data_IF_929998078816
#
_entry.id   IF_929998078816
#
_cell.length_a   1.000
_cell.length_b   1.000
_cell.length_c   1.000
_cell.angle_alpha   90.00
_cell.angle_beta   90.00
_cell.angle_gamma   90.00
#
_symmetry.space_group_name_H-M   'P 1'
#
loop_
_entity.id
_entity.type
_entity.pdbx_description
1 polymer ?
#
# COMPACT_ATOMS: atom_id res chain seq x y z
N UNK A 1 26.86 1.78 -1.31
CA UNK A 1 25.53 1.35 -0.47
C UNK A 1 24.99 0.92 -2.12
N UNK A 2 24.59 0.03 -2.71
CA UNK A 2 23.56 -0.22 -3.65
C UNK A 2 21.96 0.03 -3.02
N UNK A 3 21.34 1.25 -4.16
CA UNK A 3 20.01 1.12 -3.81
C UNK A 3 19.52 -0.29 -4.03
N UNK A 4 18.02 -0.44 -3.37
CA UNK A 4 17.55 -1.50 -3.75
C UNK A 4 17.10 -1.34 -4.84
N UNK A 5 17.28 -1.36 -6.02
CA UNK A 5 16.46 -1.30 -7.23
C UNK A 5 14.86 -2.65 -7.30
N UNK A 6 13.63 -1.62 -7.54
CA UNK A 6 12.72 -2.05 -7.83
C UNK A 6 12.35 -3.30 -8.62
N UNK A 7 12.06 -4.61 -7.95
CA UNK A 7 11.74 -5.45 -8.85
C UNK A 7 9.97 -6.21 -9.09
N UNK A 8 9.96 -5.61 -10.00
CA UNK A 8 8.32 -5.21 -10.60
C UNK A 8 8.29 -7.06 -11.69
N UNK A 9 7.24 -7.91 -11.14
CA UNK A 9 6.87 -9.16 -11.90
C UNK A 9 5.99 -8.69 -13.64
N UNK A 10 5.89 -8.04 -13.23
CA UNK A 10 5.11 -6.72 -14.41
C UNK A 10 6.15 -6.12 -15.01
N UNK A 11 6.84 -6.26 -15.22
CA UNK A 11 8.61 -5.92 -16.56
C UNK A 11 7.47 -6.40 -17.72
N UNK A 12 7.53 -5.79 -18.02
CA UNK A 12 7.10 -5.42 -19.98
C UNK A 12 6.90 -6.51 -20.73
N UNK A 13 5.34 -5.88 -21.47
CA UNK A 13 5.51 -6.80 -22.51
C UNK A 13 6.14 -6.63 -23.53
N UNK A 14 7.36 -7.16 -23.63
CA UNK A 14 8.01 -7.09 -24.60
C UNK A 14 8.14 -8.88 -25.31
N UNK A 15 8.12 -8.69 -26.52
CA UNK A 15 7.70 -10.22 -27.29
C UNK A 15 9.06 -11.28 -26.93
N UNK A 16 9.18 -12.03 -26.19
CA UNK A 16 10.02 -12.94 -25.60
C UNK A 16 10.09 -13.23 -23.98
N UNK A 17 9.26 -12.04 -23.21
CA UNK A 17 9.50 -12.52 -21.91
C UNK A 17 7.82 -12.62 -21.28
N UNK A 18 7.35 -14.20 -20.91
CA UNK A 18 6.57 -14.69 -20.86
C UNK A 18 6.53 -14.16 -19.13
N UNK A 19 5.52 -13.30 -18.42
CA UNK A 19 5.29 -12.52 -17.59
C UNK A 19 5.12 -13.92 -16.61
N UNK A 20 6.08 -13.63 -15.34
CA UNK A 20 5.94 -14.45 -13.95
C UNK A 20 4.23 -14.48 -13.72
N UNK A 21 3.23 -15.17 -13.91
CA UNK A 21 1.83 -15.07 -13.23
C UNK A 21 2.06 -15.42 -11.79
N UNK A 22 1.85 -14.09 -11.01
CA UNK A 22 1.74 -14.60 -9.34
C UNK A 22 0.34 -14.34 -9.19
N UNK A 23 -0.29 -15.56 -8.29
CA UNK A 23 -1.45 -15.23 -7.81
C UNK A 23 -1.50 -14.44 -7.33
N UNK A 24 -2.67 -13.18 -7.47
CA UNK A 24 -3.11 -12.58 -6.62
C UNK A 24 -4.31 -12.92 -4.92
N UNK A 25 -3.85 -12.41 -3.92
CA UNK A 25 -4.58 -12.81 -3.23
C UNK A 25 -4.86 -11.46 -1.81
N UNK A 26 -5.74 -11.59 -1.63
CA UNK A 26 -6.57 -10.72 -0.37
C UNK A 26 -6.05 -10.40 0.89
N UNK A 27 -5.97 -9.31 1.43
CA UNK A 27 -5.49 -9.01 2.80
C UNK A 27 -6.57 -9.86 3.66
N UNK A 28 -7.52 -9.98 3.40
CA UNK A 28 -8.30 -10.49 4.49
C UNK A 28 -7.72 -12.13 4.65
N UNK A 29 -7.75 -12.56 3.37
CA UNK A 29 -7.25 -14.06 3.07
C UNK A 29 -6.01 -14.23 4.14
N UNK A 30 -4.92 -13.36 4.03
CA UNK A 30 -3.18 -12.95 4.68
C UNK A 30 -3.71 -12.91 6.36
N UNK A 31 -4.73 -12.28 6.87
CA UNK A 31 -4.67 -12.32 8.34
C UNK A 31 -5.55 -13.39 8.80
N UNK A 32 -6.09 -14.52 7.81
CA UNK A 32 -6.00 -15.97 8.78
C UNK A 32 -5.01 -16.42 9.15
N UNK A 33 -4.01 -16.10 8.28
CA UNK A 33 -2.06 -16.97 9.17
C UNK A 33 -1.68 -15.74 9.86
N UNK A 34 -2.03 -14.95 10.65
CA UNK A 34 -1.38 -13.88 11.30
C UNK A 34 -2.28 -13.64 12.50
N UNK A 35 -1.42 -14.02 13.69
CA UNK A 35 -1.92 -14.07 14.78
C UNK A 35 -2.01 -12.87 15.73
N UNK A 36 -3.03 -12.17 15.29
CA UNK A 36 -3.01 -10.18 16.07
C UNK A 36 -2.47 -9.17 15.29
N UNK A 37 -2.75 -9.08 14.24
CA UNK A 37 -2.68 -8.27 13.00
C UNK A 37 -2.26 -6.73 14.06
N UNK A 38 -1.21 -6.20 13.66
CA UNK A 38 -0.84 -4.83 14.96
C UNK A 38 -0.27 -3.60 13.60
N UNK A 39 0.46 -4.00 13.23
CA UNK A 39 1.36 -2.85 11.83
C UNK A 39 0.92 -3.64 10.24
N UNK A 40 0.10 -2.74 9.53
CA UNK A 40 0.04 -2.77 8.31
C UNK A 40 1.38 -2.21 7.42
N UNK A 41 2.07 -2.53 7.06
CA UNK A 41 3.16 -1.74 6.02
C UNK A 41 2.93 -2.03 4.63
N UNK A 42 2.82 -0.71 3.90
CA UNK A 42 2.40 -0.90 2.49
C UNK A 42 3.44 0.02 1.59
N UNK A 43 4.10 -0.66 0.60
CA UNK A 43 4.72 0.26 -0.33
C UNK A 43 4.75 -0.75 -1.78
N UNK A 44 4.16 -0.56 -2.42
CA UNK A 44 3.38 -1.54 -3.96
C UNK A 44 3.17 -0.43 -4.91
N UNK A 45 4.18 0.42 -5.10
CA UNK A 45 3.80 1.54 -6.30
C UNK A 45 2.47 1.40 -7.04
N UNK A 46 1.10 1.60 -5.72
CA UNK A 46 0.14 2.05 -6.22
C UNK A 46 -1.20 0.68 -5.80
N UNK A 47 -0.76 -0.22 -5.55
CA UNK A 47 -1.72 -0.79 -4.85
C UNK A 47 -2.52 -0.43 -3.40
N UNK A 48 -1.64 0.57 -2.86
CA UNK A 48 -2.26 1.20 -1.41
C UNK A 48 -3.95 1.97 -1.45
N UNK A 49 -4.27 2.05 -2.28
CA UNK A 49 -5.17 2.86 -2.86
C UNK A 49 -6.40 1.15 -3.22
N UNK A 50 -6.13 0.40 -3.92
CA UNK A 50 -7.24 -0.79 -4.32
C UNK A 50 -7.33 -1.17 -2.69
N UNK A 51 -6.28 -1.59 -1.40
CA UNK A 51 -6.52 -2.24 -0.57
C UNK A 51 -7.66 -1.26 0.28
N UNK A 52 -7.40 -0.02 0.43
CA UNK A 52 -7.82 0.87 1.42
C UNK A 52 -9.62 0.79 0.78
N UNK A 53 -9.51 0.93 -0.67
CA UNK A 53 -11.15 1.07 -1.14
C UNK A 53 -11.74 -0.56 -1.22
N UNK A 54 -10.70 -1.50 -1.71
CA UNK A 54 -11.66 -3.09 -1.59
C UNK A 54 -11.38 -3.76 -0.78
N UNK A 55 -10.92 -3.46 0.53
CA UNK A 55 -10.86 -4.35 1.71
C UNK A 55 -10.66 -3.45 3.19
N UNK A 56 -11.48 -2.11 2.92
CA UNK A 56 -11.26 -1.83 4.24
C UNK A 56 -11.60 -2.55 5.61
N UNK A 57 -12.20 -3.68 5.76
CA UNK A 57 -12.78 -4.17 7.07
C UNK A 57 -10.93 -5.44 7.17
N UNK A 58 -10.35 -5.56 6.37
CA UNK A 58 -8.98 -5.91 6.39
C UNK A 58 -8.30 -5.25 6.94
N UNK A 59 -8.06 -3.31 6.40
CA UNK A 59 -7.19 -2.42 6.91
C UNK A 59 -8.12 -2.33 8.30
N UNK A 60 -8.88 -2.38 8.67
CA UNK A 60 -9.27 -1.93 10.49
C UNK A 60 -8.74 -3.17 10.92
N UNK A 61 -8.17 -4.01 11.29
CA UNK A 61 -7.61 -5.04 12.02
C UNK A 61 -6.82 -4.61 12.54
N UNK A 62 -5.42 -3.72 11.74
CA UNK A 62 -4.56 -2.92 12.05
C UNK A 62 -4.72 -2.05 12.87
N UNK A 63 -4.03 -1.67 14.10
CA UNK A 63 -3.57 -0.70 15.01
C UNK A 63 -2.82 0.62 14.40
N UNK A 64 -1.91 0.09 13.85
CA UNK A 64 -1.09 1.24 13.22
C UNK A 64 -0.70 0.89 11.70
N UNK A 65 -0.60 2.07 10.62
CA UNK A 65 -0.48 2.02 8.98
C UNK A 65 0.56 2.53 8.89
N UNK A 66 1.89 2.32 7.98
CA UNK A 66 2.61 2.91 7.49
C UNK A 66 2.15 2.48 5.90
N UNK A 67 2.34 3.56 5.22
CA UNK A 67 2.24 3.62 3.57
C UNK A 67 2.91 4.26 2.65
N UNK A 68 2.87 4.00 1.82
CA UNK A 68 3.63 4.98 0.68
C UNK A 68 2.39 5.64 -0.27
N UNK A 69 1.97 6.41 -0.29
CA UNK A 69 1.14 6.85 -1.44
C UNK A 69 1.56 7.54 -2.89
N UNK A 70 1.54 6.72 -3.98
CA UNK A 70 2.06 7.25 -5.32
C UNK A 70 1.01 7.62 -6.07
N UNK A 71 0.77 8.95 -6.12
CA UNK A 71 0.28 9.89 -7.05
C UNK A 71 0.54 9.71 -8.29
N UNK A 72 1.38 9.44 -9.04
CA UNK A 72 2.39 9.35 -10.10
C UNK A 72 1.95 8.11 -11.26
N UNK A 73 1.77 6.94 -9.85
CA UNK A 73 1.14 5.63 -10.54
C UNK A 73 -0.14 5.58 -11.00
N UNK A 74 -0.94 5.60 -10.02
CA UNK A 74 -2.75 5.65 -9.50
C UNK A 74 -3.05 6.94 -9.94
N UNK A 75 -2.69 7.95 -10.79
CA UNK A 75 -3.68 9.28 -10.31
C UNK A 75 -5.03 9.22 -9.27
N UNK A 76 -4.18 9.48 -8.04
CA UNK A 76 -4.96 9.67 -6.86
C UNK A 76 -4.03 10.30 -6.32
N UNK A 77 -4.58 11.17 -5.85
CA UNK A 77 -3.97 12.06 -4.81
C UNK A 77 -3.89 11.83 -3.86
N UNK A 78 -3.10 12.16 -2.87
CA UNK A 78 -2.66 11.76 -1.30
C UNK A 78 -3.55 12.41 -0.89
N UNK A 79 -4.07 12.89 -0.29
CA UNK A 79 -5.76 13.50 0.87
C UNK A 79 -6.81 12.63 -0.01
N UNK A 80 -6.85 12.10 -1.10
CA UNK A 80 -7.95 11.28 -1.37
C UNK A 80 -7.77 9.65 -0.65
N UNK A 81 -6.69 9.50 -0.69
CA UNK A 81 -5.99 8.07 -0.14
C UNK A 81 -6.15 7.76 1.37
N UNK A 82 -5.31 9.59 1.89
CA UNK A 82 -5.64 9.48 3.18
C UNK A 82 -7.05 9.82 3.61
N UNK A 83 -7.49 10.68 3.26
CA UNK A 83 -9.45 10.78 3.60
C UNK A 83 -9.93 9.66 3.76
N UNK A 84 -9.91 8.76 3.00
CA UNK A 84 -10.27 7.31 3.16
C UNK A 84 -9.60 6.32 3.82
N UNK A 85 -8.86 6.49 4.42
CA UNK A 85 -7.72 5.80 5.84
C UNK A 85 -8.47 6.54 6.98
N UNK A 86 -8.60 7.80 7.05
CA UNK A 86 -9.21 8.85 7.96
C UNK A 86 -10.80 8.30 8.15
N UNK A 87 -11.24 7.73 7.01
CA UNK A 87 -12.87 7.22 7.39
C UNK A 87 -13.04 6.24 8.03
N UNK A 88 -12.14 5.00 8.25
CA UNK A 88 -11.61 3.86 8.60
C UNK A 88 -11.46 4.02 10.13
N UNK A 89 -11.49 5.21 10.56
CA UNK A 89 -11.15 5.83 12.16
C UNK A 89 -9.55 5.96 12.47
N UNK A 90 -8.75 6.13 12.01
CA UNK A 90 -7.53 6.54 11.86
C UNK A 90 -7.45 7.87 12.29
N UNK A 91 -5.95 8.62 12.43
CA UNK A 91 -5.50 9.58 12.53
C UNK A 91 -4.02 9.39 11.53
N UNK A 92 -3.72 9.92 10.54
CA UNK A 92 -3.02 10.02 9.85
C UNK A 92 -1.57 11.27 9.79
N UNK A 93 -0.47 10.97 9.45
CA UNK A 93 0.62 12.13 9.61
C UNK A 93 1.42 11.79 8.38
N UNK A 94 1.87 12.53 7.72
CA UNK A 94 3.00 12.50 7.15
C UNK A 94 4.79 12.66 7.86
N UNK A 95 4.94 11.34 7.17
CA UNK A 95 6.01 11.14 7.89
C UNK A 95 7.32 11.61 6.23
N UNK A 96 8.00 12.28 7.21
CA UNK A 96 9.35 13.88 6.47
C UNK A 96 9.44 13.70 5.03
N UNK A 97 9.72 12.53 4.10
CA UNK A 97 10.51 12.22 2.75
C UNK A 97 9.45 11.53 1.46
N UNK A 98 9.86 12.62 0.71
CA UNK A 98 9.12 12.20 -0.65
C UNK A 98 10.14 12.65 -1.58
N UNK A 99 9.88 11.30 -2.29
CA UNK A 99 10.63 10.96 -3.42
C UNK A 99 9.85 10.99 -4.87
N UNK A 100 9.78 11.66 -5.34
CA UNK A 100 9.21 11.60 -6.82
C UNK A 100 7.83 11.48 -6.83
N UNK A 101 7.31 12.86 -5.90
CA UNK A 101 6.24 13.10 -5.49
C UNK A 101 5.12 11.49 -4.89
N UNK A 102 5.94 10.64 -4.60
CA UNK A 102 5.67 9.59 -3.71
C UNK A 102 5.96 9.93 -2.18
N UNK A 103 4.92 9.79 -1.59
CA UNK A 103 4.71 10.11 -0.45
C UNK A 103 4.38 9.35 1.14
N UNK A 104 5.05 9.15 2.08
CA UNK A 104 5.31 8.08 3.62
C UNK A 104 4.03 8.60 4.33
N UNK A 105 2.94 7.86 4.71
CA UNK A 105 2.10 8.45 6.13
C UNK A 105 2.27 7.60 6.88
N UNK A 106 2.04 8.06 8.20
CA UNK A 106 1.76 7.13 9.50
C UNK A 106 0.32 7.30 10.02
N UNK A 107 -0.82 6.29 10.05
CA UNK A 107 -1.87 6.08 10.56
C UNK A 107 -1.67 5.52 11.98
N UNK A 108 -3.07 6.44 13.05
CA UNK A 108 -2.70 5.13 14.00
C UNK A 108 -4.74 5.15 14.46
N UNK A 109 -4.91 4.00 15.18
CA UNK A 109 -6.31 4.10 15.82
C UNK A 109 -6.17 4.66 17.14
N UNK A 110 -7.08 5.07 17.68
CA UNK A 110 -7.38 5.53 19.10
C UNK A 110 -7.78 4.14 19.65
#
# INVERSE_FOLDING_TARGET
MRDSGGFSTVSSTSPGNEGCWVPAVSLESLLSEVRSPYLLKVDCEGCEADLVSREPHAVEAFKYIILKSHPHVTGIPHERLISSIEGLGFTCRRLGVTVSDATTFYCTKR
#
